data_IF_751699788016
#
_entry.id   IF_751699788016
#
_cell.length_a   1.000
_cell.length_b   1.000
_cell.length_c   1.000
_cell.angle_alpha   90.00
_cell.angle_beta   90.00
_cell.angle_gamma   90.00
#
_symmetry.space_group_name_H-M   'P 1'
#
loop_
_entity.id
_entity.type
_entity.pdbx_description
1 polymer ?
#
# COMPACT_ATOMS: atom_id res chain seq x y z
N UNK A 1 18.25 5.06 -0.47
CA UNK A 1 16.90 5.08 -1.84
C UNK A 1 15.86 3.62 -1.47
N UNK A 2 15.28 4.69 -0.73
CA UNK A 2 13.74 3.70 -0.71
C UNK A 2 12.99 4.26 -1.75
N UNK A 3 12.33 3.49 -2.56
CA UNK A 3 12.05 2.96 -3.68
C UNK A 3 10.79 4.08 -3.87
N UNK A 4 11.15 4.63 -5.77
CA UNK A 4 9.47 5.56 -5.66
C UNK A 4 9.38 5.29 -7.50
N UNK A 5 9.26 3.75 -7.17
CA UNK A 5 8.67 3.37 -8.52
C UNK A 5 7.29 2.40 -8.54
N UNK A 6 6.25 2.99 -8.57
CA UNK A 6 4.75 2.76 -8.65
C UNK A 6 3.54 3.97 -8.49
N UNK A 7 2.04 3.47 -9.38
CA UNK A 7 1.81 4.64 -9.51
C UNK A 7 0.78 5.60 -8.66
N UNK A 8 1.49 5.02 -7.58
CA UNK A 8 1.15 5.89 -6.17
C UNK A 8 2.40 6.71 -5.74
N UNK A 9 2.72 7.52 -5.93
CA UNK A 9 4.06 8.64 -6.12
C UNK A 9 4.23 9.50 -4.47
N UNK A 10 3.17 8.76 -3.79
CA UNK A 10 2.66 9.45 -2.33
C UNK A 10 4.30 10.31 -2.00
N UNK A 11 4.33 11.58 -1.81
CA UNK A 11 5.42 12.22 -1.15
C UNK A 11 5.28 13.07 0.32
N UNK A 12 3.92 13.29 0.41
CA UNK A 12 3.63 13.67 1.72
C UNK A 12 3.18 12.93 2.65
N UNK A 13 2.29 12.28 3.02
CA UNK A 13 1.42 10.91 3.96
C UNK A 13 1.81 9.64 2.96
N UNK A 14 2.25 8.61 3.72
CA UNK A 14 2.23 7.54 3.03
C UNK A 14 2.48 6.57 3.96
N UNK A 15 1.73 5.23 3.55
CA UNK A 15 2.20 3.56 4.35
C UNK A 15 3.44 2.85 3.22
N UNK A 16 4.54 2.37 4.03
CA UNK A 16 5.26 1.74 2.87
C UNK A 16 4.65 0.48 3.58
N UNK A 17 5.03 -0.50 2.42
CA UNK A 17 4.35 -2.03 2.60
C UNK A 17 5.10 -2.56 1.39
N UNK A 18 6.13 -3.38 1.57
CA UNK A 18 7.21 -3.54 0.49
C UNK A 18 6.44 -4.56 -0.57
N UNK A 19 6.72 -4.54 -1.69
CA UNK A 19 6.17 -5.57 -2.52
C UNK A 19 4.52 -5.67 -2.35
N UNK A 20 4.30 -5.11 -2.01
CA UNK A 20 2.79 -4.84 -2.03
C UNK A 20 1.68 -4.81 -3.48
N UNK A 21 0.83 -5.96 -3.27
CA UNK A 21 -0.30 -6.35 -4.54
C UNK A 21 -1.42 -6.13 -4.19
N UNK A 22 -2.37 -5.93 -5.20
CA UNK A 22 -3.65 -5.94 -4.77
C UNK A 22 -4.22 -7.65 -5.01
N UNK A 23 -4.71 -8.07 -3.99
CA UNK A 23 -5.09 -9.17 -4.35
C UNK A 23 -6.30 -9.36 -5.67
N UNK A 24 -6.72 -10.87 -6.10
CA UNK A 24 -7.67 -11.02 -7.18
C UNK A 24 -7.10 -10.75 -8.28
N UNK A 25 -5.69 -9.60 -8.25
CA UNK A 25 -5.45 -9.02 -9.85
C UNK A 25 -3.88 -9.95 -10.19
N UNK A 26 -4.05 -10.73 -11.41
CA UNK A 26 -2.53 -11.56 -12.35
C UNK A 26 -2.17 -10.70 -12.36
N UNK A 27 -0.59 -11.31 -11.94
CA UNK A 27 0.21 -10.40 -12.30
C UNK A 27 0.97 -10.20 -14.02
N UNK A 28 -0.10 -9.16 -14.39
CA UNK A 28 0.11 -9.59 -16.16
C UNK A 28 1.32 -8.31 -16.18
N UNK A 29 2.75 -8.63 -16.48
CA UNK A 29 3.44 -7.74 -16.34
C UNK A 29 4.51 -7.44 -16.08
N UNK A 30 5.41 -6.56 -16.30
CA UNK A 30 6.05 -5.93 -15.09
C UNK A 30 5.90 -5.64 -13.43
N UNK A 31 6.29 -6.39 -12.77
CA UNK A 31 6.11 -6.30 -10.99
C UNK A 31 5.11 -5.46 -11.07
N UNK A 32 3.93 -5.42 -10.42
CA UNK A 32 2.92 -4.42 -10.08
C UNK A 32 2.84 -4.16 -8.69
N UNK A 33 4.23 -4.21 -8.28
CA UNK A 33 4.34 -4.01 -6.83
C UNK A 33 4.71 -2.66 -6.55
N UNK A 34 4.15 -1.99 -5.70
CA UNK A 34 4.20 -0.69 -4.92
C UNK A 34 4.87 -0.93 -3.38
N UNK A 35 6.19 -0.04 -3.44
CA UNK A 35 6.38 0.22 -2.22
C UNK A 35 5.54 1.27 -1.06
N UNK A 36 4.94 1.91 -1.68
CA UNK A 36 3.95 3.47 -1.06
C UNK A 36 2.63 2.93 -1.20
N UNK A 37 1.68 3.51 -0.32
CA UNK A 37 0.17 3.53 -0.43
C UNK A 37 -0.19 4.67 0.28
N UNK A 38 -0.70 5.81 -0.30
CA UNK A 38 -1.50 6.75 0.26
C UNK A 38 -2.81 7.36 -0.52
N UNK A 39 -3.45 8.04 0.07
CA UNK A 39 -4.92 8.38 -0.43
C UNK A 39 -5.74 7.75 1.02
N UNK A 40 -7.65 8.51 0.24
CA UNK A 40 -8.33 8.02 1.16
C UNK A 40 -8.99 6.51 0.94
N UNK A 41 -8.20 5.19 0.45
CA UNK A 41 -8.69 3.77 0.25
C UNK A 41 -7.51 3.07 0.60
N UNK A 42 -7.65 1.82 0.81
CA UNK A 42 -6.59 1.18 0.62
C UNK A 42 -6.43 0.25 -0.99
N UNK A 43 -5.36 0.46 -1.46
CA UNK A 43 -5.14 -0.14 -2.79
C UNK A 43 -3.55 -0.02 -3.11
N UNK A 44 -3.11 -1.08 -3.70
CA UNK A 44 -1.69 -0.89 -4.20
C UNK A 44 -1.64 0.05 -5.61
N UNK A 45 -2.56 0.48 -6.24
CA UNK A 45 -2.97 0.85 -7.38
C UNK A 45 -3.93 2.32 -7.09
N UNK A 46 -4.16 3.18 -8.02
CA UNK A 46 -4.12 5.27 -8.33
C UNK A 46 -5.61 3.92 -8.29
N UNK A 47 -7.02 3.94 -7.66
CA UNK A 47 -8.20 3.82 -7.57
C UNK A 47 -8.62 4.49 -6.30
N UNK A 48 -10.09 4.91 -6.98
CA UNK A 48 -11.09 4.99 -5.30
C UNK A 48 -11.76 4.31 -4.64
N UNK A 49 -11.97 3.25 -5.01
CA UNK A 49 -12.21 2.01 -4.78
C UNK A 49 -11.18 0.92 -3.62
N UNK A 50 -11.57 0.62 -2.31
CA UNK A 50 -10.89 -0.28 -1.52
C UNK A 50 -10.81 -1.64 -1.72
N UNK A 51 -9.86 -1.93 -1.89
CA UNK A 51 -8.74 -3.10 -1.68
C UNK A 51 -8.30 -4.26 -1.25
N UNK A 52 -8.42 -5.59 -0.90
CA UNK A 52 -7.47 -6.08 -0.05
C UNK A 52 -6.24 -5.97 -0.48
N UNK A 53 -4.86 -6.23 0.27
CA UNK A 53 -3.87 -6.39 -0.51
C UNK A 53 -2.79 -7.19 -0.25
N UNK A 54 -1.24 -7.37 -0.13
CA UNK A 54 -0.83 -8.50 -0.10
C UNK A 54 0.76 -8.15 -0.26
N UNK A 55 1.59 -9.40 0.32
CA UNK A 55 3.03 -8.82 0.63
C UNK A 55 3.32 -10.17 0.95
N UNK A 56 4.53 -10.82 0.20
CA UNK A 56 5.07 -12.42 0.53
C UNK A 56 6.94 -11.68 1.56
N UNK A 57 6.81 -10.37 1.59
CA UNK A 57 7.81 -9.78 2.64
C UNK A 57 8.08 -10.36 4.02
N UNK A 58 9.09 -11.15 4.70
CA UNK A 58 9.01 -11.68 5.62
C UNK A 58 9.96 -11.08 6.75
N UNK A 59 10.22 -10.76 7.89
CA UNK A 59 9.15 -10.11 8.19
C UNK A 59 8.10 -9.42 7.79
N UNK A 60 6.75 -9.75 8.19
CA UNK A 60 5.75 -8.27 8.18
C UNK A 60 6.64 -6.78 8.13
N UNK A 61 6.73 -5.81 8.17
CA UNK A 61 7.06 -5.04 8.72
C UNK A 61 6.11 -3.47 7.93
N UNK A 62 5.73 -2.71 8.24
CA UNK A 62 4.92 -1.66 7.80
C UNK A 62 5.98 -0.29 8.45
N UNK A 63 5.71 0.61 7.90
CA UNK A 63 6.64 2.23 8.48
C UNK A 63 5.51 2.95 7.63
N UNK A 64 5.21 4.00 8.76
CA UNK A 64 4.10 5.29 8.19
C UNK A 64 4.97 6.39 8.23
N UNK A 65 5.29 7.08 7.38
CA UNK A 65 5.40 8.80 7.03
C UNK A 65 4.44 9.74 7.14
N UNK A 66 4.56 10.76 7.87
CA UNK A 66 3.81 12.05 7.34
C UNK A 66 5.04 12.94 7.60
N UNK A 67 4.43 14.60 6.75
CA UNK A 67 5.23 15.48 6.38
C UNK A 67 4.74 16.98 7.68
N UNK A 68 3.39 16.40 8.32
CA UNK A 68 2.86 17.35 9.10
C UNK A 68 2.35 18.41 8.19
N UNK A 69 1.76 18.16 7.00
CA UNK A 69 1.38 19.33 6.33
C UNK A 69 -0.21 18.96 5.86
N UNK A 70 -1.04 19.34 6.58
CA UNK A 70 -2.63 18.66 6.18
C UNK A 70 -3.33 19.51 5.25
N UNK A 71 -3.13 20.62 5.16
CA UNK A 71 -4.18 21.68 4.56
C UNK A 71 -3.04 22.30 3.14
N UNK A 72 -3.39 22.18 1.82
CA UNK A 72 -5.14 22.09 1.71
C UNK A 72 -5.88 20.77 1.29
N UNK A 73 -5.27 20.00 1.38
CA UNK A 73 -5.44 19.09 0.54
C UNK A 73 -5.83 17.11 1.36
N UNK A 74 -5.31 17.37 2.58
CA UNK A 74 -5.26 16.22 3.92
C UNK A 74 -5.94 16.73 4.69
N UNK A 75 -7.12 17.38 4.97
CA UNK A 75 -7.57 18.70 5.80
C UNK A 75 -8.68 17.42 6.35
N UNK A 76 -8.17 16.99 8.14
CA UNK A 76 -9.62 16.11 8.93
C UNK A 76 -8.43 14.97 8.37
N UNK A 77 -7.14 14.37 7.89
CA UNK A 77 -7.01 13.09 7.40
C UNK A 77 -7.38 12.18 9.01
N UNK A 78 -7.26 10.67 9.25
CA UNK A 78 -7.35 10.50 10.44
C UNK A 78 -6.46 9.32 10.88
N UNK A 79 -5.57 8.90 9.47
CA UNK A 79 -4.76 7.79 9.57
C UNK A 79 -5.48 6.58 8.86
N UNK A 80 -5.31 6.02 9.17
CA UNK A 80 -5.47 4.41 8.92
C UNK A 80 -5.91 3.27 10.38
N UNK A 81 -7.24 2.57 9.62
CA UNK A 81 -6.72 0.97 10.84
C UNK A 81 -6.76 -0.09 9.47
N UNK A 82 -6.16 -0.90 9.86
CA UNK A 82 -5.76 -2.38 9.12
C UNK A 82 -6.09 -3.61 9.99
N UNK A 83 -7.06 -4.28 9.41
CA UNK A 83 -6.58 -5.56 9.91
C UNK A 83 -6.35 -6.21 8.85
N UNK A 84 -5.07 -7.43 9.52
CA UNK A 84 -4.28 -8.19 8.36
C UNK A 84 -4.08 -9.91 9.18
N UNK A 85 -3.65 -10.74 8.09
CA UNK A 85 -4.40 -12.28 8.64
C UNK A 85 -2.54 -12.51 7.58
N UNK A 86 -1.88 -13.16 8.81
CA UNK A 86 -0.90 -14.50 8.00
C UNK A 86 -1.59 -15.75 7.36
N UNK A 87 -1.37 -15.47 6.06
CA UNK A 87 -1.44 -17.08 5.38
C UNK A 87 -0.30 -18.10 5.75
N UNK A 88 -0.91 -19.58 5.89
CA UNK A 88 0.02 -20.30 5.64
C UNK A 88 0.77 -20.31 4.39
N UNK A 89 2.30 -20.56 3.90
CA UNK A 89 2.82 -20.75 2.90
C UNK A 89 2.44 -21.25 1.69
N UNK A 90 1.19 -22.23 1.92
CA UNK A 90 0.43 -22.89 0.76
C UNK A 90 -1.01 -22.34 0.66
N UNK A 91 -1.12 -21.45 0.97
CA UNK A 91 -2.52 -20.69 0.42
C UNK A 91 -1.86 -19.95 -0.39
N UNK A 92 -3.03 -19.92 -1.22
CA UNK A 92 -2.67 -19.07 -2.71
C UNK A 92 -3.70 -17.58 -2.89
N UNK A 93 -3.71 -16.71 -2.21
CA UNK A 93 -4.27 -15.79 -2.45
C UNK A 93 -4.22 -14.80 -3.75
N UNK A 94 -4.56 -15.36 -5.06
CA UNK A 94 -4.63 -14.72 -6.30
C UNK A 94 -5.52 -13.72 -6.07
#
# INVERSE_FOLDING_TARGET
MVGTSGPNSCQADYLIIPMVSNVGRPLTGTSNTVDRICGGVLSAEVSTLSSSIKTNVKPFYLWFHTDGVEAPNDLDNKGFCLNYIQLPCSSTLS
#
